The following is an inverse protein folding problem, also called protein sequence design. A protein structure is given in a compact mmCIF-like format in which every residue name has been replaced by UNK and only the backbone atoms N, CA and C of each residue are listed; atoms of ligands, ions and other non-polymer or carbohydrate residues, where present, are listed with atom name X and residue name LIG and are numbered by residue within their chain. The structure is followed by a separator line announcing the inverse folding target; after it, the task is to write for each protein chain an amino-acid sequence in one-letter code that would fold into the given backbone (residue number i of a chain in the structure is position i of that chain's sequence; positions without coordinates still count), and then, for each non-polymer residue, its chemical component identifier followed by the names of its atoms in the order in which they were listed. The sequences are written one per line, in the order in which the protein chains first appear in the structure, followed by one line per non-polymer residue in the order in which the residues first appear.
data_IF_865486317597
#
_entry.id   IF_865486317597
#
_cell.length_a   1.000
_cell.length_b   1.000
_cell.length_c   1.000
_cell.angle_alpha   90.00
_cell.angle_beta   90.00
_cell.angle_gamma   90.00
#
_symmetry.space_group_name_H-M   'P 1'
#
loop_
_entity.id
_entity.type
_entity.pdbx_description
1 polymer ?
#
# COMPACT_ATOMS: atom_id res chain seq x y z
N UNK A 1 -17.14 -10.07 -3.30
CA UNK A 1 -17.77 -9.11 -4.34
C UNK A 1 -16.93 -7.99 -4.42
N UNK A 2 -15.66 -8.44 -5.06
CA UNK A 2 -14.04 -7.36 -5.22
C UNK A 2 -14.68 -7.36 -6.87
N UNK A 3 -14.74 -8.19 -7.65
CA UNK A 3 -14.70 -8.40 -9.46
C UNK A 3 -15.73 -7.46 -9.61
N UNK A 4 -16.40 -6.35 -9.06
CA UNK A 4 -17.17 -5.17 -9.94
C UNK A 4 -16.48 -4.15 -9.33
N UNK A 5 -16.08 -3.78 -8.63
CA UNK A 5 -15.60 -2.64 -7.96
C UNK A 5 -14.63 -1.98 -9.46
N UNK A 6 -14.86 -2.53 -10.01
CA UNK A 6 -13.36 -2.32 -11.40
C UNK A 6 -11.86 -1.91 -11.03
N UNK A 7 -11.10 -1.55 -11.86
CA UNK A 7 -9.77 -1.50 -11.41
C UNK A 7 -9.41 -0.41 -10.52
N UNK A 8 -8.86 -1.03 -9.37
CA UNK A 8 -7.99 -0.43 -8.58
C UNK A 8 -7.43 1.33 -8.84
N UNK A 9 -6.69 1.16 -10.29
CA UNK A 9 -5.68 1.97 -10.25
C UNK A 9 -6.40 2.90 -11.48
N UNK A 10 -7.42 2.95 -11.81
CA UNK A 10 -8.32 3.94 -12.36
C UNK A 10 -8.58 5.16 -11.58
N UNK A 11 -8.94 4.39 -10.22
CA UNK A 11 -8.86 5.87 -9.21
C UNK A 11 -8.15 7.23 -9.26
N UNK A 12 -8.65 8.33 -8.37
CA UNK A 12 -7.56 9.28 -8.62
C UNK A 12 -6.25 9.18 -7.72
N UNK A 13 -6.48 8.39 -6.89
CA UNK A 13 -5.17 8.13 -5.32
C UNK A 13 -4.53 6.77 -6.29
N UNK A 14 -5.32 6.01 -6.79
CA UNK A 14 -5.03 4.92 -7.05
C UNK A 14 -4.11 4.95 -8.64
N UNK A 15 -4.46 6.02 -9.60
CA UNK A 15 -3.79 6.23 -10.55
C UNK A 15 -2.26 6.44 -9.96
N UNK A 16 -2.05 7.39 -8.86
CA UNK A 16 -0.59 8.33 -8.33
C UNK A 16 -0.24 7.02 -7.76
N UNK A 17 -0.90 5.66 -6.59
CA UNK A 17 -0.09 4.97 -6.05
C UNK A 17 0.41 3.82 -7.48
N UNK A 18 -0.12 3.44 -8.55
CA UNK A 18 0.23 3.15 -9.65
C UNK A 18 1.65 3.47 -10.16
N UNK A 19 1.70 5.03 -10.08
CA UNK A 19 2.86 6.05 -10.73
C UNK A 19 3.78 6.06 -9.20
N UNK A 20 3.32 5.53 -8.26
CA UNK A 20 4.67 6.15 -7.14
C UNK A 20 5.22 4.63 -6.69
N UNK A 21 4.80 3.68 -7.53
CA UNK A 21 5.21 2.21 -7.08
C UNK A 21 5.84 1.65 -8.19
N UNK A 22 6.03 2.59 -9.47
CA UNK A 22 6.31 1.88 -10.57
C UNK A 22 7.89 1.38 -10.23
N UNK A 23 7.70 -0.32 -10.73
CA UNK A 23 9.34 -0.87 -10.28
C UNK A 23 10.36 -0.17 -11.30
N UNK A 24 10.19 0.88 -12.50
CA UNK A 24 11.56 1.47 -13.37
C UNK A 24 12.00 2.66 -12.36
N UNK A 25 11.34 3.39 -11.26
CA UNK A 25 11.97 4.52 -10.02
C UNK A 25 12.99 4.28 -9.77
N UNK A 26 13.66 5.66 -10.37
CA UNK A 26 15.73 5.28 -9.20
C UNK A 26 15.26 5.20 -8.05
N UNK A 27 14.33 5.80 -7.30
CA UNK A 27 14.16 5.71 -5.60
C UNK A 27 12.69 6.33 -5.38
N UNK A 28 12.30 6.72 -4.46
CA UNK A 28 11.04 7.16 -3.89
C UNK A 28 10.46 8.42 -4.73
N UNK A 29 9.56 8.38 -5.07
CA UNK A 29 8.66 10.07 -5.37
C UNK A 29 8.07 10.27 -4.72
N UNK A 30 8.42 11.12 -3.35
CA UNK A 30 8.54 11.65 -2.40
C UNK A 30 7.38 13.01 -2.69
N UNK A 31 7.28 13.58 -3.90
CA UNK A 31 6.20 14.34 -3.79
C UNK A 31 4.62 13.25 -4.13
N UNK A 32 5.12 12.45 -5.06
CA UNK A 32 3.75 11.48 -5.40
C UNK A 32 3.13 10.73 -3.53
N UNK A 33 4.37 10.25 -3.30
CA UNK A 33 4.35 10.25 -1.55
C UNK A 33 3.04 10.70 -0.43
N UNK A 34 3.22 12.00 -0.86
CA UNK A 34 2.69 12.98 -0.49
C UNK A 34 1.34 13.58 -1.01
N UNK A 35 0.89 13.73 -2.46
CA UNK A 35 -0.01 13.48 -3.05
C UNK A 35 -0.66 12.47 -2.58
N UNK A 36 -0.85 11.40 -2.52
CA UNK A 36 -1.20 10.53 -2.05
C UNK A 36 -2.17 10.81 -0.66
N UNK A 37 -1.45 10.82 0.33
CA UNK A 37 -1.65 11.36 1.55
C UNK A 37 -3.07 12.33 1.36
N UNK A 38 -2.47 13.53 0.65
CA UNK A 38 -3.71 14.50 0.53
C UNK A 38 -5.03 14.27 0.11
N UNK A 39 -5.21 13.17 -1.20
CA UNK A 39 -5.73 12.38 -1.82
C UNK A 39 -6.76 11.79 -0.70
N UNK A 40 -5.81 11.51 0.36
CA UNK A 40 -6.83 10.46 1.39
C UNK A 40 -7.29 11.13 2.12
N UNK A 41 -6.85 11.98 2.49
CA UNK A 41 -7.26 12.86 3.80
C UNK A 41 -8.48 13.73 3.06
N UNK A 42 -8.22 14.14 2.04
CA UNK A 42 -9.63 15.36 1.43
C UNK A 42 -11.10 14.82 0.67
N UNK A 43 -10.35 13.54 0.21
CA UNK A 43 -11.43 12.82 -0.22
C UNK A 43 -12.59 12.02 0.54
N UNK A 44 -13.83 11.53 0.23
CA UNK A 44 -14.55 10.25 0.64
C UNK A 44 -14.06 8.74 0.84
N UNK A 45 -13.90 9.20 -0.73
CA UNK A 45 -13.37 7.35 -1.05
C UNK A 45 -11.86 7.36 -1.32
N UNK A 46 -11.36 7.89 -0.86
CA UNK A 46 -9.82 8.33 -1.00
C UNK A 46 -9.18 7.06 0.15
N UNK A 47 -9.32 7.02 1.57
CA UNK A 47 -9.45 5.83 2.24
C UNK A 47 -9.43 4.38 1.66
N UNK A 48 -10.66 4.03 1.12
CA UNK A 48 -10.85 3.25 0.49
C UNK A 48 -10.43 2.89 -0.84
N UNK A 49 -10.09 3.40 -1.51
CA UNK A 49 -9.29 3.57 -2.57
C UNK A 49 -7.99 2.92 -2.78
N UNK A 50 -6.80 3.93 -2.07
CA UNK A 50 -5.77 4.27 -1.68
C UNK A 50 -5.44 1.96 -1.36
N UNK A 51 -6.21 1.65 -0.29
CA UNK A 51 -6.07 0.97 -0.02
C UNK A 51 -6.31 -0.22 -0.77
N UNK A 52 -7.35 -0.39 -1.77
CA UNK A 52 -7.66 -1.39 -2.79
C UNK A 52 -6.22 -1.51 -4.07
N UNK A 53 -5.83 0.19 -4.39
CA UNK A 53 -4.87 0.10 -4.71
C UNK A 53 -3.50 -0.56 -4.13
N UNK A 54 -3.17 -0.58 -2.97
CA UNK A 54 -2.04 -0.79 -2.56
C UNK A 54 -1.84 -2.46 -2.38
N UNK A 55 -3.40 -3.10 -1.68
CA UNK A 55 -3.57 -4.12 -2.31
C UNK A 55 -3.07 -5.27 -3.78
N UNK A 56 -3.91 -4.13 -4.35
CA UNK A 56 -3.41 -4.96 -6.05
C UNK A 56 -1.81 -4.66 -6.11
N UNK A 57 -1.33 -3.68 -6.06
CA UNK A 57 0.62 -3.69 -5.88
C UNK A 57 1.31 -5.14 -5.58
N UNK A 58 0.61 -4.95 -3.64
CA UNK A 58 1.27 -6.21 -2.98
C UNK A 58 0.87 -7.31 -3.05
N UNK A 59 -0.11 -7.96 -3.93
CA UNK A 59 -0.71 -9.19 -4.06
C UNK A 59 0.06 -9.94 -4.73
N UNK A 60 0.50 -11.04 -4.52
CA UNK A 60 1.62 -12.11 -5.05
C UNK A 60 2.86 -11.14 -5.75
N UNK A 61 3.05 -10.10 -5.69
CA UNK A 61 4.63 -9.66 -6.40
C UNK A 61 5.41 -9.84 -5.93
N UNK A 62 6.79 -9.99 -7.51
CA UNK A 62 7.70 -10.64 -7.00
C UNK A 62 8.49 -9.69 -7.43
N UNK A 63 8.17 -8.17 -7.58
CA UNK A 63 9.16 -7.56 -8.05
C UNK A 63 8.81 -6.67 -6.79
N UNK A 64 10.28 -7.17 -6.16
CA UNK A 64 10.26 -6.98 -4.74
C UNK A 64 10.61 -4.93 -4.41
N UNK A 65 11.32 -4.25 -5.96
CA UNK A 65 10.92 -2.70 -5.65
C UNK A 65 10.18 -2.37 -5.53
N UNK A 66 9.28 -2.75 -6.59
CA UNK A 66 7.63 -1.96 -6.44
C UNK A 66 6.93 -2.21 -5.33
N UNK A 67 7.25 -3.79 -4.39
CA UNK A 67 6.62 -4.15 -3.13
C UNK A 67 7.30 -3.02 -2.14
N UNK A 68 8.61 -2.31 -2.18
CA UNK A 68 9.64 -1.71 -1.37
C UNK A 68 8.42 -0.46 -1.38
N UNK A 69 8.46 0.01 -2.45
CA UNK A 69 7.99 1.64 -2.98
C UNK A 69 6.28 1.42 -2.28
N UNK A 70 5.62 0.04 -2.74
CA UNK A 70 4.44 0.14 -1.99
C UNK A 70 3.96 0.25 -0.43
N UNK A 71 5.37 -0.25 -0.08
CA UNK A 71 5.42 -0.85 1.55
C UNK A 71 5.84 0.84 2.24
N UNK A 72 6.54 1.48 1.19
CA UNK A 72 6.79 3.09 1.73
C UNK A 72 5.92 3.87 1.81
N UNK A 73 4.96 4.00 0.83
CA UNK A 73 3.72 4.60 0.44
C UNK A 73 2.69 4.31 1.92
N UNK A 74 2.72 3.17 2.05
CA UNK A 74 1.90 2.52 3.14
C UNK A 74 2.43 3.19 4.09
N UNK A 75 3.54 3.51 4.43
CA UNK A 75 4.08 3.60 6.07
C UNK A 75 4.05 5.31 6.04
N UNK A 76 3.75 5.66 4.97
CA UNK A 76 3.95 7.51 4.82
C UNK A 76 2.68 7.71 4.78
N UNK A 77 1.24 6.71 4.31
CA UNK A 77 0.03 6.96 4.79
C UNK A 77 -0.53 6.95 6.27
N UNK A 78 0.33 5.71 6.61
CA UNK A 78 0.10 5.30 8.38
C UNK A 78 0.57 6.85 8.92
N UNK A 79 1.45 7.43 8.60
CA UNK A 79 2.32 8.81 9.60
C UNK A 79 1.39 9.90 9.09
N UNK A 80 0.65 10.05 7.90
CA UNK A 80 0.01 11.22 7.31
C UNK A 80 -1.51 11.26 7.15
N UNK A 81 -1.97 10.11 7.27
CA UNK A 81 -3.17 10.49 7.24
C UNK A 81 -3.74 9.95 8.73
N UNK A 82 -5.53 10.38 8.43
CA UNK A 82 -6.20 10.66 9.71
C UNK A 82 -7.04 8.77 9.99
N UNK A 83 -7.65 9.09 11.40
CA UNK A 83 -8.90 7.64 11.59
C UNK A 83 -8.73 7.18 10.66
N UNK A 84 -9.66 7.50 9.26
CA UNK A 84 -10.17 6.63 8.56
C UNK A 84 -9.45 6.14 7.52
N UNK A 85 -8.21 6.13 7.72
CA UNK A 85 -7.24 5.54 7.14
C UNK A 85 -7.05 4.45 7.64
N UNK A 86 -6.51 4.64 8.85
CA UNK A 86 -5.94 3.55 10.13
C UNK A 86 -7.17 2.90 10.53
N UNK A 87 -8.50 3.14 10.48
CA UNK A 87 -9.36 1.73 10.47
C UNK A 87 -9.37 1.04 9.42
N UNK A 88 -8.83 1.27 8.45
CA UNK A 88 -8.78 -0.31 7.07
C UNK A 88 -7.34 -0.39 7.23
N UNK A 89 -6.30 0.12 7.28
CA UNK A 89 -4.88 -0.42 7.18
C UNK A 89 -4.72 -0.99 8.26
N UNK A 90 -5.71 -1.21 9.49
CA UNK A 90 -5.66 -1.70 10.60
C UNK A 90 -6.42 -2.93 11.09
N UNK A 91 -7.25 -3.10 9.94
CA UNK A 91 -8.13 -4.28 9.56
C UNK A 91 -7.45 -5.72 9.42
N UNK A 92 -8.22 -6.53 10.33
CA UNK A 92 -8.05 -7.84 10.29
C UNK A 92 -7.39 -8.29 8.72
N UNK A 93 -8.05 -8.02 7.81
CA UNK A 93 -8.23 -8.68 6.14
C UNK A 93 -6.85 -7.94 5.35
N UNK A 94 -6.45 -6.45 5.65
CA UNK A 94 -5.31 -6.29 5.55
C UNK A 94 -4.17 -6.97 5.78
N UNK A 95 -4.11 -6.86 7.20
CA UNK A 95 -3.26 -7.16 7.96
C UNK A 95 -2.67 -8.72 7.82
N UNK A 96 -3.93 -9.45 7.36
CA UNK A 96 -3.33 -11.28 7.54
C UNK A 96 -3.71 -11.44 6.12
N UNK A 97 -4.60 -10.38 5.49
CA UNK A 97 -4.66 -10.81 4.32
C UNK A 97 -4.16 -10.30 3.16
N UNK A 98 -3.07 -9.29 3.63
CA UNK A 98 -1.87 -8.83 2.71
C UNK A 98 -0.98 -9.15 3.32
N UNK A 99 -0.23 -8.30 4.35
CA UNK A 99 0.94 -7.80 5.17
C UNK A 99 1.43 -9.32 5.39
N UNK A 100 0.98 -10.28 6.38
CA UNK A 100 1.17 -11.22 6.32
C UNK A 100 1.81 -12.39 5.88
N UNK A 101 1.07 -11.97 4.90
CA UNK A 101 1.05 -13.17 3.78
C UNK A 101 2.23 -12.53 2.88
N UNK A 102 2.44 -11.03 2.76
CA UNK A 102 3.92 -10.78 2.02
C UNK A 102 4.98 -11.84 2.94
N UNK A 103 5.22 -11.87 3.65
CA UNK A 103 6.56 -12.63 4.80
C UNK A 103 5.78 -13.98 4.92
N UNK A 104 5.00 -14.23 4.33
CA UNK A 104 5.13 -15.75 4.83
C UNK A 104 5.91 -17.12 4.05
N UNK A 105 6.45 -17.70 4.58
CA UNK A 105 7.20 -19.21 4.15
C UNK A 105 7.30 -19.29 2.67
N UNK A 106 5.80 -19.34 1.91
CA UNK A 106 5.38 -19.66 0.79
C UNK A 106 6.27 -18.81 -0.10
N UNK A 107 5.91 -17.46 0.25
CA UNK A 107 6.51 -16.41 -0.92
C UNK A 107 8.15 -15.67 -0.56
N UNK A 108 8.43 -16.35 0.31
CA UNK A 108 10.00 -16.45 0.64
C UNK A 108 10.41 -14.85 0.42
N UNK A 109 10.19 -13.73 0.83
CA UNK A 109 10.62 -12.64 -0.10
C UNK A 109 12.07 -12.72 0.76
N UNK A 110 12.93 -11.45 0.07
CA UNK A 110 13.82 -10.71 0.38
C UNK A 110 14.20 -9.92 2.33
N UNK A 111 14.89 -10.65 2.66
CA UNK A 111 15.24 -9.85 4.15
C UNK A 111 14.40 -8.50 4.60
N UNK A 112 15.04 -7.62 3.81
CA UNK A 112 14.86 -6.32 3.79
C UNK A 112 13.16 -6.20 3.33
N UNK A 113 12.44 -6.78 3.11
CA UNK A 113 10.96 -6.75 2.68
C UNK A 113 10.42 -7.08 4.07
N UNK A 114 11.10 -8.59 4.39
CA UNK A 114 10.57 -8.73 5.89
C UNK A 114 10.78 -7.98 7.00
N UNK A 115 11.75 -7.19 7.24
CA UNK A 115 11.66 -6.38 8.53
C UNK A 115 11.10 -5.41 8.21
N UNK A 116 10.76 -4.34 6.87
CA UNK A 116 10.41 -3.62 6.93
C UNK A 116 8.62 -3.63 7.23
N UNK A 117 7.88 -5.15 6.05
CA UNK A 117 6.33 -5.67 6.99
C UNK A 117 6.38 -5.84 8.50
N UNK A 118 7.60 -6.26 8.96
CA UNK A 118 7.79 -6.82 10.56
C UNK A 118 7.34 -4.85 11.22
N UNK A 119 8.42 -4.37 11.11
CA UNK A 119 8.11 -2.17 11.11
C UNK A 119 6.99 -2.18 11.29
N UNK A 120 6.03 -2.69 10.04
CA UNK A 120 4.98 -1.50 10.32
C UNK A 120 3.66 -2.66 11.12
N UNK A 121 3.79 -3.29 10.74
CA UNK A 121 2.89 -4.77 11.95
C UNK A 121 3.29 -3.82 13.71
N UNK A 122 4.44 -3.97 13.85
CA UNK A 122 4.68 -3.59 15.34
C UNK A 122 4.51 -2.60 16.08
N UNK A 123 4.28 -1.18 14.63
CA UNK A 123 4.14 0.35 14.91
C UNK A 123 2.88 1.02 14.93
N UNK A 124 1.80 -0.41 14.52
CA UNK A 124 0.41 0.14 14.35
C UNK A 124 -0.37 -0.78 15.38
#
# INVERSE_FOLDING_TARGET
MEFLLGNPYTTPVGHCIERATDGSLQSEDWTLNMEICDIINETEDGPKDAIRAVKKRLNGNRNYREVMFALTVLETCVKNCGHRFHALVTSRDFVDGVLVKIISPKNNPPTIVQDKVLALIQVG
#
